data_IF_836641318380
#
_entry.id   IF_836641318380
#
_cell.length_a   1.000
_cell.length_b   1.000
_cell.length_c   1.000
_cell.angle_alpha   90.00
_cell.angle_beta   90.00
_cell.angle_gamma   90.00
#
_symmetry.space_group_name_H-M   'P 1'
#
loop_
_entity.id
_entity.type
_entity.pdbx_description
1 polymer ?
#
# COMPACT_ATOMS: atom_id res chain seq x y z
N UNK A 1 -7.48 -8.88 -5.47
CA UNK A 1 -7.93 -9.97 -6.17
C UNK A 1 -7.84 -11.09 -5.58
N UNK A 2 -6.94 -11.40 -4.18
CA UNK A 2 -7.09 -12.35 -3.25
C UNK A 2 -9.18 -12.58 -2.97
N UNK A 3 -9.72 -11.34 -2.65
CA UNK A 3 -10.32 -10.76 -2.51
C UNK A 3 -11.89 -11.55 -2.75
N UNK A 4 -11.38 -12.03 -4.42
CA UNK A 4 -12.25 -12.61 -5.20
C UNK A 4 -12.47 -14.45 -5.14
N UNK A 5 -10.90 -14.99 -4.46
CA UNK A 5 -11.00 -16.26 -4.05
C UNK A 5 -11.84 -16.91 -3.09
N UNK A 6 -12.18 -15.91 -1.77
CA UNK A 6 -12.96 -15.81 -1.16
C UNK A 6 -14.37 -15.99 -0.62
N UNK A 7 -14.99 -15.28 -2.00
CA UNK A 7 -16.39 -15.17 -2.59
C UNK A 7 -17.19 -16.16 -2.66
N UNK A 8 -16.29 -17.39 -2.95
CA UNK A 8 -17.05 -18.68 -3.93
C UNK A 8 -16.36 -19.99 -2.94
N UNK A 9 -15.72 -20.24 -2.02
CA UNK A 9 -15.32 -21.84 -1.65
C UNK A 9 -15.49 -21.40 -0.11
N UNK A 10 -15.99 -20.39 0.81
CA UNK A 10 -16.89 -20.72 2.07
C UNK A 10 -17.94 -20.72 2.13
N UNK A 11 -18.61 -21.83 1.95
CA UNK A 11 -19.89 -21.85 3.16
C UNK A 11 -19.16 -22.30 4.85
N UNK A 12 -18.29 -21.70 5.27
CA UNK A 12 -18.57 -21.71 6.53
C UNK A 12 -19.98 -21.89 7.49
N UNK A 13 -19.92 -22.76 8.21
CA UNK A 13 -21.41 -22.73 9.14
C UNK A 13 -21.66 -21.45 10.12
N UNK A 14 -22.78 -20.76 10.09
CA UNK A 14 -23.60 -19.92 10.87
C UNK A 14 -23.19 -19.97 12.21
N UNK A 15 -22.66 -20.87 13.20
CA UNK A 15 -22.84 -20.95 14.47
C UNK A 15 -22.07 -20.11 15.44
N UNK A 16 -20.57 -19.46 15.26
CA UNK A 16 -19.94 -19.29 16.49
C UNK A 16 -19.31 -17.60 15.81
N UNK A 17 -19.07 -16.93 15.37
CA UNK A 17 -18.74 -15.38 14.90
C UNK A 17 -19.75 -14.71 15.50
N UNK A 18 -19.11 -13.31 15.68
CA UNK A 18 -20.34 -12.21 15.66
C UNK A 18 -19.97 -11.38 14.30
N UNK A 19 -20.88 -11.58 13.30
CA UNK A 19 -21.03 -11.40 11.92
C UNK A 19 -20.89 -9.86 11.88
N UNK A 20 -19.86 -9.32 11.43
CA UNK A 20 -19.83 -8.47 10.71
C UNK A 20 -19.75 -8.38 9.30
N UNK A 21 -20.58 -9.07 8.55
CA UNK A 21 -21.12 -8.97 7.50
C UNK A 21 -21.11 -7.59 6.73
N UNK A 22 -20.58 -7.55 5.55
CA UNK A 22 -20.21 -6.54 4.23
C UNK A 22 -20.99 -7.55 3.36
N UNK A 23 -22.46 -7.12 3.38
CA UNK A 23 -22.98 -7.40 2.24
C UNK A 23 -23.45 -6.39 1.45
N UNK A 24 -22.58 -6.53 0.05
CA UNK A 24 -22.93 -5.22 -0.76
C UNK A 24 -24.43 -5.52 -1.69
N UNK A 25 -25.32 -4.50 -0.78
CA UNK A 25 -26.42 -4.55 -1.33
C UNK A 25 -26.45 -3.78 -2.63
N UNK A 26 -26.29 -4.22 -3.79
CA UNK A 26 -27.19 -3.36 -5.22
C UNK A 26 -28.15 -2.66 -5.26
N UNK A 27 -27.44 -1.36 -4.71
CA UNK A 27 -28.63 -0.31 -4.45
C UNK A 27 -28.01 0.93 -4.90
N UNK A 28 -28.09 1.38 -6.02
CA UNK A 28 -28.32 2.85 -6.40
C UNK A 28 -28.13 4.21 -5.88
N UNK A 29 -26.83 4.02 -5.49
CA UNK A 29 -25.91 5.20 -5.00
C UNK A 29 -25.79 6.12 -6.04
N UNK A 30 -25.92 7.36 -5.86
CA UNK A 30 -25.42 8.34 -6.76
C UNK A 30 -24.40 8.28 -7.36
N UNK A 31 -23.88 8.51 -8.59
CA UNK A 31 -22.84 8.54 -9.38
C UNK A 31 -21.97 9.72 -9.39
N UNK A 32 -20.96 8.86 -7.72
CA UNK A 32 -19.74 9.67 -7.75
C UNK A 32 -19.29 9.02 -9.09
N UNK A 33 -18.73 10.27 -10.03
CA UNK A 33 -18.01 9.86 -11.31
C UNK A 33 -16.58 9.59 -11.20
N UNK A 34 -17.11 7.82 -10.65
CA UNK A 34 -15.78 7.07 -10.47
C UNK A 34 -15.55 6.79 -12.33
N UNK A 35 -14.87 7.80 -12.95
CA UNK A 35 -14.14 7.96 -14.25
C UNK A 35 -13.85 6.34 -14.47
N UNK A 36 -13.73 5.31 -15.54
CA UNK A 36 -13.72 4.17 -15.68
C UNK A 36 -12.43 3.73 -15.92
N UNK A 37 -11.88 4.05 -14.16
CA UNK A 37 -10.73 3.32 -14.12
C UNK A 37 -10.92 2.48 -12.93
N UNK A 38 -9.75 1.64 -12.65
CA UNK A 38 -9.53 0.18 -11.97
C UNK A 38 -8.93 1.06 -10.70
N UNK A 39 -10.04 0.47 -9.74
CA UNK A 39 -9.50 0.75 -8.41
C UNK A 39 -8.43 -1.17 -8.27
N UNK A 40 -6.91 -0.71 -8.48
CA UNK A 40 -6.20 -1.66 -8.63
C UNK A 40 -5.78 -1.65 -7.22
N UNK A 41 -5.53 -3.23 -6.82
CA UNK A 41 -5.08 -4.07 -5.68
C UNK A 41 -6.31 -4.91 -5.34
N UNK A 42 -5.87 -5.89 -3.97
CA UNK A 42 -6.54 -6.71 -3.33
C UNK A 42 -7.89 -6.23 -2.78
N UNK A 43 -7.58 -5.06 -1.97
CA UNK A 43 -8.22 -4.31 -1.38
C UNK A 43 -9.66 -3.22 -2.16
N UNK A 44 -9.62 -3.48 -3.46
CA UNK A 44 -10.57 -2.76 -3.92
C UNK A 44 -11.84 -2.25 -3.69
N UNK A 45 -12.35 -3.72 -3.42
CA UNK A 45 -13.63 -3.17 -3.03
C UNK A 45 -13.53 -2.37 -1.66
N UNK A 46 -12.70 -2.74 -0.60
CA UNK A 46 -12.74 -2.36 0.41
C UNK A 46 -12.75 -0.54 0.42
N UNK A 47 -11.71 -0.10 -0.59
CA UNK A 47 -11.40 1.07 -0.63
C UNK A 47 -12.53 1.69 -1.39
N UNK A 48 -13.50 1.15 -2.31
CA UNK A 48 -14.81 1.48 -2.96
C UNK A 48 -16.15 1.83 -1.85
N UNK A 49 -15.76 0.94 -1.27
CA UNK A 49 -17.08 1.45 0.12
C UNK A 49 -16.61 2.63 0.83
N UNK A 50 -15.36 2.66 1.18
CA UNK A 50 -14.93 3.37 2.46
C UNK A 50 -15.17 4.61 1.27
N UNK A 51 -14.59 4.90 0.10
CA UNK A 51 -15.10 6.52 -0.59
C UNK A 51 -16.41 6.72 -1.09
N UNK A 52 -17.13 5.74 -1.12
CA UNK A 52 -18.86 5.94 -1.50
C UNK A 52 -19.11 5.92 0.29
N UNK A 53 -18.86 6.17 1.07
CA UNK A 53 -19.15 6.40 2.48
C UNK A 53 -20.26 5.17 3.19
N UNK A 54 -20.08 3.89 2.17
CA UNK A 54 -20.60 2.71 2.82
C UNK A 54 -20.18 2.17 3.63
N UNK A 55 -18.79 2.37 3.92
CA UNK A 55 -17.92 1.79 5.17
C UNK A 55 -17.47 2.85 5.94
N UNK A 56 -17.19 2.96 7.20
CA UNK A 56 -16.24 3.76 7.56
C UNK A 56 -14.76 3.39 7.63
N UNK A 57 -14.57 2.29 7.23
CA UNK A 57 -12.92 1.79 7.48
C UNK A 57 -13.11 0.57 6.38
N UNK A 58 -12.28 -0.02 5.70
CA UNK A 58 -11.73 -1.54 5.23
C UNK A 58 -10.51 -2.31 5.67
N UNK A 59 -10.92 -2.99 6.36
CA UNK A 59 -9.51 -4.18 6.93
C UNK A 59 -9.33 -4.75 5.45
N UNK A 60 -7.44 -4.65 5.60
CA UNK A 60 -7.20 -6.18 4.56
C UNK A 60 -5.40 -6.47 4.63
N UNK A 61 -5.00 -6.51 3.92
CA UNK A 61 -4.18 -7.80 3.96
C UNK A 61 -2.73 -6.42 2.63
N UNK A 62 -1.93 -5.70 3.04
CA UNK A 62 -0.12 -5.01 2.54
C UNK A 62 0.73 -6.07 2.37
N UNK A 63 0.88 -6.70 1.58
CA UNK A 63 1.91 -7.63 1.50
C UNK A 63 2.76 -6.85 0.13
N UNK A 64 2.23 -6.47 -0.61
CA UNK A 64 3.41 -5.23 -1.92
C UNK A 64 2.24 -3.84 -1.81
N UNK A 65 2.18 -3.77 -0.78
CA UNK A 65 1.04 -2.55 -1.17
C UNK A 65 -0.42 -2.22 -1.14
N UNK A 66 -1.02 -3.46 -1.06
CA UNK A 66 -2.85 -3.47 -1.54
C UNK A 66 -3.45 -3.17 -0.34
N UNK A 67 -2.91 -2.43 0.19
CA UNK A 67 -3.85 -0.96 1.07
C UNK A 67 -3.67 0.07 0.63
N UNK A 68 -2.31 0.63 1.06
CA UNK A 68 -1.37 1.61 0.37
C UNK A 68 -2.11 2.31 -1.28
N UNK A 69 -1.73 1.29 -2.39
CA UNK A 69 -2.33 1.30 -3.71
C UNK A 69 -4.11 1.59 -3.49
N UNK A 70 -4.76 0.65 -3.71
CA UNK A 70 -6.18 1.36 -3.68
C UNK A 70 -6.88 2.37 -2.85
N UNK A 71 -6.17 2.65 -1.55
CA UNK A 71 -6.10 4.45 -1.19
C UNK A 71 -6.02 5.18 -1.88
N UNK A 72 -4.88 5.62 -2.29
CA UNK A 72 -4.36 6.22 -3.27
C UNK A 72 -5.17 6.56 -4.65
N UNK A 73 -5.41 5.54 -5.00
CA UNK A 73 -6.06 5.42 -6.19
C UNK A 73 -7.34 6.12 -6.06
N UNK A 74 -8.06 6.00 -4.43
CA UNK A 74 -9.36 6.17 -4.47
C UNK A 74 -9.59 7.63 -3.70
N UNK A 75 -8.12 8.42 -3.13
CA UNK A 75 -8.21 9.33 -2.66
C UNK A 75 -8.65 9.13 -1.16
N UNK A 76 -7.92 8.09 -0.56
CA UNK A 76 -8.04 7.29 0.48
C UNK A 76 -6.87 7.63 1.24
N UNK A 77 -6.49 7.13 2.65
CA UNK A 77 -5.64 7.24 3.42
C UNK A 77 -5.76 5.68 3.89
N UNK A 78 -4.19 5.35 3.22
CA UNK A 78 -3.69 3.71 3.66
C UNK A 78 -2.87 3.49 4.10
N UNK A 79 -2.93 2.83 5.77
CA UNK A 79 -1.62 2.75 6.57
C UNK A 79 -1.05 1.31 6.49
N UNK A 80 -0.18 0.89 6.20
CA UNK A 80 0.53 0.12 6.35
C UNK A 80 1.58 -0.09 7.51
N UNK A 81 1.24 -0.82 8.63
CA UNK A 81 2.38 -0.54 10.05
C UNK A 81 3.41 -1.81 9.63
N UNK A 82 4.39 -2.04 10.29
CA UNK A 82 5.81 -3.09 10.64
C UNK A 82 4.76 -4.17 11.22
N UNK A 83 4.70 -5.04 10.37
CA UNK A 83 4.99 -6.44 9.68
C UNK A 83 4.34 -6.88 11.57
N UNK A 84 4.87 -7.32 12.03
CA UNK A 84 4.93 -7.97 13.39
C UNK A 84 4.16 -7.34 14.66
N UNK A 85 3.53 -5.65 14.08
CA UNK A 85 2.61 -5.51 15.36
C UNK A 85 0.95 -5.70 15.24
N UNK A 86 1.03 -6.60 14.25
CA UNK A 86 -0.59 -7.25 13.88
C UNK A 86 -0.52 -8.30 13.85
N UNK A 87 -1.84 -9.20 14.64
CA UNK A 87 -1.47 -10.11 14.50
C UNK A 87 -2.35 -11.05 13.10
N UNK A 88 -1.79 -12.07 12.62
CA UNK A 88 -2.00 -12.39 10.94
C UNK A 88 -2.92 -13.91 11.42
N UNK A 89 -2.97 -14.40 12.43
CA UNK A 89 -3.46 -15.92 13.39
C UNK A 89 -5.18 -15.93 12.55
N UNK A 90 -5.03 -17.06 12.06
CA UNK A 90 -6.83 -17.44 11.12
C UNK A 90 -6.99 -16.43 9.62
N UNK A 91 -5.58 -15.64 9.50
CA UNK A 91 -5.72 -15.58 7.74
C UNK A 91 -5.52 -16.38 6.75
N UNK A 92 -5.39 -16.31 5.87
CA UNK A 92 -5.20 -17.27 4.96
C UNK A 92 -3.70 -16.67 3.76
N UNK A 93 -2.95 -17.11 4.36
CA UNK A 93 -1.35 -16.05 3.73
C UNK A 93 -1.22 -16.27 2.00
N UNK A 94 -0.82 -14.63 2.09
CA UNK A 94 -0.25 -14.38 0.93
C UNK A 94 1.18 -14.80 0.67
N UNK A 95 2.11 -14.18 1.97
CA UNK A 95 3.06 -14.51 2.20
C UNK A 95 3.41 -13.95 3.63
N UNK A 96 3.83 -15.23 4.54
CA UNK A 96 4.12 -14.93 6.47
C UNK A 96 5.04 -13.97 6.33
N UNK A 97 6.15 -13.69 5.39
CA UNK A 97 6.76 -12.42 5.75
C UNK A 97 7.01 -11.11 5.54
N UNK A 98 5.72 -11.22 4.71
CA UNK A 98 5.58 -10.21 4.25
C UNK A 98 4.23 -9.62 4.50
N UNK A 99 3.07 -10.00 4.59
CA UNK A 99 1.80 -9.82 5.02
C UNK A 99 1.57 -8.87 5.86
N UNK A 100 0.73 -7.94 6.13
CA UNK A 100 0.56 -6.80 7.24
C UNK A 100 -0.97 -6.82 7.42
N UNK A 101 -1.43 -7.28 8.36
CA UNK A 101 -3.03 -6.91 8.72
C UNK A 101 -3.35 -4.62 8.81
N UNK A 102 -3.84 -4.42 8.27
CA UNK A 102 -3.80 -2.89 8.04
C UNK A 102 -5.11 -2.29 7.60
N UNK A 103 -5.46 -0.98 7.96
CA UNK A 103 -6.70 -0.27 7.11
C UNK A 103 -6.19 0.44 6.29
N UNK A 104 -7.76 1.18 5.42
CA UNK A 104 -8.20 1.93 4.80
C UNK A 104 -9.51 2.84 5.56
N UNK A 105 -8.56 4.01 5.31
CA UNK A 105 -9.70 4.90 6.22
C UNK A 105 -9.64 6.18 5.57
N UNK A 106 -10.57 7.55 6.22
CA UNK A 106 -10.82 8.76 5.51
C UNK A 106 -9.86 9.85 5.78
N UNK A 107 -9.23 9.58 6.86
CA UNK A 107 -8.38 10.11 7.85
C UNK A 107 -7.30 9.67 8.02
N UNK A 108 -5.92 10.52 8.74
CA UNK A 108 -4.77 9.54 9.09
C UNK A 108 -5.36 9.40 10.75
N UNK A 109 -6.13 10.29 11.37
CA UNK A 109 -6.61 10.39 12.60
C UNK A 109 -6.99 8.91 12.54
N UNK A 110 -8.12 8.70 11.41
CA UNK A 110 -8.71 7.30 11.58
C UNK A 110 -7.96 6.14 11.65
N UNK A 111 -6.91 6.13 10.64
CA UNK A 111 -5.90 5.11 10.10
C UNK A 111 -4.83 5.02 12.30
N UNK A 112 -5.03 5.81 12.72
CA UNK A 112 -4.11 6.21 14.11
C UNK A 112 -4.74 5.55 15.00
N UNK A 113 -6.74 5.62 15.59
CA UNK A 113 -7.14 4.54 15.56
C UNK A 113 -7.73 2.88 15.60
N UNK A 114 -7.29 2.76 13.96
CA UNK A 114 -7.71 1.91 13.79
C UNK A 114 -6.43 1.10 13.98
N UNK A 115 -5.37 1.57 13.84
CA UNK A 115 -3.45 0.68 14.13
C UNK A 115 -3.85 0.40 15.71
N UNK A 116 -4.30 1.78 16.71
CA UNK A 116 -4.37 0.93 18.03
C UNK A 116 -4.91 -0.47 18.56
N UNK A 117 -6.71 -0.68 17.66
CA UNK A 117 -7.23 -1.52 17.89
C UNK A 117 -6.05 -2.48 17.06
N UNK A 118 -5.78 -2.66 16.33
CA UNK A 118 -5.62 -3.75 15.30
C UNK A 118 -4.48 -4.31 15.73
N UNK A 119 -3.06 -2.91 16.29
CA UNK A 119 -2.08 -3.53 17.40
C UNK A 119 -2.30 -4.12 18.49
N UNK A 120 -3.63 -3.58 19.42
CA UNK A 120 -3.68 -3.76 20.69
C UNK A 120 -2.85 -3.21 21.57
N UNK A 121 -2.83 -1.81 21.15
CA UNK A 121 -1.68 -0.79 21.59
C UNK A 121 -2.06 0.42 21.35
N UNK A 122 -1.76 1.62 22.39
CA UNK A 122 -1.95 2.90 22.19
C UNK A 122 -0.89 3.85 21.18
N UNK A 123 -1.34 3.41 20.31
CA UNK A 123 0.05 4.60 19.03
C UNK A 123 -0.02 6.11 19.90
N UNK A 124 1.33 6.41 19.61
CA UNK A 124 1.90 7.68 20.61
C UNK A 124 2.56 8.24 19.00
N UNK A 125 1.90 8.99 18.59
CA UNK A 125 2.14 9.93 17.31
C UNK A 125 2.81 11.21 17.88
N UNK A 126 4.06 11.17 17.28
CA UNK A 126 4.91 12.10 17.61
C UNK A 126 4.48 13.77 16.99
N UNK A 127 4.10 14.44 17.39
CA UNK A 127 3.57 16.13 16.87
C UNK A 127 4.67 17.01 16.66
N UNK A 128 4.75 16.81 15.46
CA UNK A 128 6.34 17.97 15.12
C UNK A 128 5.77 18.83 14.69
N UNK A 129 5.76 20.20 13.88
CA UNK A 129 5.74 20.88 13.04
C UNK A 129 6.55 20.71 12.37
N UNK A 130 6.03 21.37 11.00
CA UNK A 130 6.63 21.05 9.68
C UNK A 130 8.30 21.40 9.82
N UNK A 131 8.62 22.79 10.17
CA UNK A 131 9.79 23.38 10.22
C UNK A 131 10.79 22.95 11.05
N UNK A 132 10.31 21.54 11.96
CA UNK A 132 11.29 20.68 12.86
C UNK A 132 11.38 19.17 11.87
N UNK A 133 10.84 19.12 10.69
CA UNK A 133 10.54 17.55 10.34
C UNK A 133 11.98 17.58 8.83
N UNK A 134 12.47 16.50 9.40
CA UNK A 134 13.60 16.42 7.95
C UNK A 134 13.31 15.43 6.94
N UNK A 135 13.01 15.66 6.06
CA UNK A 135 12.05 14.34 5.03
C UNK A 135 13.01 14.70 4.30
N UNK A 136 13.06 13.23 3.40
CA UNK A 136 13.86 12.88 2.18
C UNK A 136 12.89 11.97 0.89
N UNK A 137 13.38 12.60 -0.26
CA UNK A 137 12.60 12.31 -1.40
C UNK A 137 13.51 11.08 -2.22
N UNK A 138 13.82 10.03 -2.12
CA UNK A 138 14.98 9.16 -2.96
C UNK A 138 14.26 8.96 -4.34
N UNK A 139 15.37 9.31 -4.91
CA UNK A 139 15.00 9.60 -6.23
C UNK A 139 15.06 8.37 -7.33
N UNK A 140 16.09 7.33 -6.48
CA UNK A 140 16.25 5.93 -7.64
C UNK A 140 14.92 5.16 -7.19
N UNK A 141 14.29 4.81 -8.38
CA UNK A 141 13.01 4.34 -8.42
C UNK A 141 11.44 4.59 -8.28
N UNK A 142 11.96 5.56 -7.02
CA UNK A 142 10.57 6.19 -6.89
C UNK A 142 9.66 7.06 -7.34
N UNK A 143 10.78 7.67 -8.45
CA UNK A 143 10.22 9.33 -8.75
C UNK A 143 10.62 8.64 -10.44
N UNK A 144 10.76 7.80 -11.00
CA UNK A 144 10.89 7.50 -12.39
C UNK A 144 9.79 7.16 -13.30
N UNK A 145 9.44 8.01 -14.29
CA UNK A 145 8.42 7.73 -14.67
C UNK A 145 6.92 7.95 -14.61
N UNK A 146 6.86 9.01 -13.41
CA UNK A 146 5.87 9.28 -13.10
C UNK A 146 4.57 9.87 -14.57
N UNK A 147 3.51 9.39 -13.94
CA UNK A 147 2.19 10.30 -14.82
C UNK A 147 2.22 11.79 -14.62
N UNK A 148 2.00 12.32 -15.63
CA UNK A 148 1.85 14.17 -14.90
C UNK A 148 1.33 14.88 -14.15
N UNK A 149 -0.30 13.78 -13.82
CA UNK A 149 -0.90 14.39 -13.06
C UNK A 149 0.02 13.55 -11.48
N UNK A 150 0.16 13.14 -11.79
CA UNK A 150 1.54 12.05 -10.25
C UNK A 150 2.22 13.06 -10.03
N UNK A 151 3.23 13.06 -11.08
CA UNK A 151 4.13 14.78 -11.02
C UNK A 151 4.13 15.96 -10.31
N UNK A 152 2.72 16.16 -10.64
CA UNK A 152 2.46 17.88 -10.61
C UNK A 152 1.47 18.05 -8.96
N UNK A 153 1.02 16.49 -9.17
CA UNK A 153 0.48 16.24 -7.17
C UNK A 153 1.78 16.50 -6.45
N UNK A 154 2.49 15.72 -6.78
CA UNK A 154 3.64 15.14 -5.80
C UNK A 154 4.64 16.56 -5.36
N UNK A 155 4.96 17.12 -6.83
CA UNK A 155 5.83 18.40 -6.62
C UNK A 155 5.00 19.69 -5.95
N UNK A 156 3.81 19.93 -6.40
CA UNK A 156 2.79 21.14 -5.38
C UNK A 156 2.86 20.49 -4.00
N UNK A 157 2.64 19.12 -3.60
CA UNK A 157 3.06 18.85 -2.31
C UNK A 157 4.28 19.19 -1.74
N UNK A 158 5.32 19.12 -2.19
CA UNK A 158 6.57 19.24 -1.80
C UNK A 158 6.94 20.74 -2.05
N UNK A 159 5.96 21.35 -2.49
CA UNK A 159 6.24 22.87 -2.47
C UNK A 159 5.76 23.38 -1.30
N UNK A 160 4.33 22.79 -1.10
CA UNK A 160 3.29 23.21 0.01
C UNK A 160 4.18 22.96 1.64
N UNK A 161 4.63 21.38 1.64
CA UNK A 161 5.90 21.46 2.81
C UNK A 161 6.76 22.21 3.13
N UNK A 162 7.54 22.65 1.97
CA UNK A 162 8.70 23.66 2.01
C UNK A 162 8.09 24.86 2.42
N UNK A 163 6.76 24.82 1.76
CA UNK A 163 6.68 26.53 2.69
C UNK A 163 6.24 26.77 4.29
N UNK A 164 5.69 25.64 4.78
CA UNK A 164 5.29 25.01 5.40
C UNK A 164 6.83 25.10 6.70
N UNK A 165 8.17 24.88 5.89
CA UNK A 165 9.19 25.31 6.92
C UNK A 165 9.65 23.28 7.20
N UNK A 166 9.58 22.45 6.07
CA UNK A 166 9.75 21.27 6.24
C UNK A 166 11.30 21.33 5.47
N UNK A 167 12.55 20.35 6.05
CA UNK A 167 13.70 20.41 5.30
C UNK A 167 13.23 19.38 4.57
N UNK A 168 13.82 19.58 2.86
CA UNK A 168 12.93 18.27 2.23
C UNK A 168 14.40 17.73 1.00
N UNK A 169 15.33 17.09 1.60
CA UNK A 169 16.47 16.51 0.28
C UNK A 169 15.72 15.43 -0.09
N UNK A 170 16.47 15.62 -1.78
CA UNK A 170 17.14 14.72 -2.73
C UNK A 170 17.59 13.52 -2.43
N UNK A 171 17.94 12.51 -2.42
CA UNK A 171 18.78 11.23 -1.93
C UNK A 171 18.74 9.95 -2.63
N UNK A 172 19.46 9.78 -3.38
CA UNK A 172 19.70 8.64 -4.25
C UNK A 172 19.64 7.42 -3.59
N UNK A 173 19.03 6.81 -2.25
CA UNK A 173 18.86 5.67 -1.91
C UNK A 173 19.04 4.59 -2.61
N UNK A 174 20.23 4.23 -3.06
CA UNK A 174 20.81 3.35 -3.78
C UNK A 174 20.33 2.04 -4.04
N UNK A 175 20.30 1.04 -3.10
CA UNK A 175 19.80 -0.18 -2.74
C UNK A 175 18.69 -0.62 -3.59
N UNK A 176 17.25 0.83 -3.93
CA UNK A 176 16.20 0.25 -4.12
C UNK A 176 16.45 -0.45 -5.48
N UNK A 177 17.53 -0.26 -6.67
CA UNK A 177 17.63 -0.92 -7.66
C UNK A 177 18.13 -2.35 -7.83
N UNK A 178 18.06 -2.31 -6.39
CA UNK A 178 18.15 -3.95 -6.88
C UNK A 178 17.33 -5.22 -6.29
N UNK A 179 16.09 -4.15 -5.59
CA UNK A 179 15.02 -5.50 -5.26
C UNK A 179 14.62 -6.11 -7.04
N UNK A 180 14.97 -5.46 -7.90
CA UNK A 180 14.11 -6.71 -8.70
C UNK A 180 15.04 -7.49 -8.95
N UNK A 181 16.67 -7.60 -9.10
CA UNK A 181 17.02 -8.63 -9.07
C UNK A 181 16.93 -9.70 -7.68
N UNK A 182 16.80 -9.40 -6.85
CA UNK A 182 16.34 -9.92 -5.35
C UNK A 182 15.26 -10.55 -6.08
N UNK A 183 14.32 -10.22 -6.09
CA UNK A 183 12.95 -10.55 -6.78
C UNK A 183 12.65 -11.43 -7.89
N UNK A 184 13.80 -11.98 -8.48
CA UNK A 184 13.76 -11.82 -9.97
C UNK A 184 13.00 -13.63 -10.50
N UNK A 185 13.35 -14.79 -9.53
CA UNK A 185 12.52 -16.00 -9.43
C UNK A 185 11.35 -16.30 -8.51
N UNK A 186 10.70 -14.62 -8.29
CA UNK A 186 9.26 -14.75 -7.83
C UNK A 186 9.46 -13.94 -6.09
N UNK A 187 10.11 -14.36 -5.46
CA UNK A 187 10.44 -13.89 -4.28
C UNK A 187 9.94 -14.38 -3.50
N UNK A 188 9.79 -13.64 -1.99
CA UNK A 188 8.80 -13.84 -1.09
C UNK A 188 7.23 -14.68 -1.28
N UNK A 189 6.95 -13.43 -1.59
CA UNK A 189 5.08 -13.93 -2.16
C UNK A 189 4.88 -15.36 -3.07
N UNK A 190 6.01 -15.56 -4.10
CA UNK A 190 5.63 -16.84 -4.90
C UNK A 190 6.57 -17.98 -4.07
N UNK A 191 7.21 -17.99 -3.27
CA UNK A 191 7.46 -19.55 -2.59
C UNK A 191 6.66 -19.38 -1.67
N UNK A 192 6.44 -18.30 -0.81
CA UNK A 192 5.18 -18.60 0.86
C UNK A 192 3.97 -19.28 0.24
N UNK A 193 3.52 -18.24 -0.88
CA UNK A 193 1.84 -18.78 -1.45
C UNK A 193 2.05 -20.00 -1.86
N UNK A 194 3.66 -20.89 -3.10
CA UNK A 194 3.16 -22.12 -3.11
C UNK A 194 3.25 -23.05 -2.23
N UNK A 195 4.54 -22.57 -1.25
CA UNK A 195 4.18 -23.84 -0.18
C UNK A 195 3.09 -23.54 0.87
N UNK A 196 2.38 -22.78 1.03
CA UNK A 196 0.65 -22.88 1.66
C UNK A 196 -0.24 -23.48 0.57
N UNK A 197 -0.26 -22.90 -0.92
CA UNK A 197 -1.44 -23.30 -2.04
C UNK A 197 -1.23 -24.29 -2.29
N UNK A 198 0.08 -25.08 -2.56
CA UNK A 198 0.51 -25.93 -3.34
C UNK A 198 -0.60 -27.20 -3.47
N UNK A 199 -0.76 -27.91 -2.50
CA UNK A 199 -1.76 -29.39 -2.48
C UNK A 199 -3.50 -28.87 -3.17
N UNK A 200 -3.97 -27.68 -2.64
CA UNK A 200 -5.29 -27.40 -3.42
C UNK A 200 -4.81 -26.74 -4.30
N UNK A 201 -3.72 -25.65 -5.38
CA UNK A 201 -3.95 -25.34 -6.46
C UNK A 201 -3.84 -26.57 -7.29
N UNK A 202 -2.72 -28.16 -7.10
CA UNK A 202 -2.31 -29.10 -7.50
C UNK A 202 -4.32 -30.35 -7.55
N UNK A 203 -4.75 -30.17 -7.19
CA UNK A 203 -6.11 -30.82 -7.10
C UNK A 203 -7.27 -29.62 -7.50
N UNK A 204 -7.10 -28.71 -7.48
CA UNK A 204 -8.68 -27.79 -7.83
C UNK A 204 -8.52 -25.93 -8.49
N UNK A 205 -7.26 -26.15 -9.76
CA UNK A 205 -6.56 -24.96 -10.25
C UNK A 205 -7.46 -24.48 -10.57
N UNK A 206 -8.94 -25.04 -11.20
CA UNK A 206 -9.88 -24.33 -11.62
C UNK A 206 -10.87 -23.28 -10.97
N UNK A 207 -10.49 -23.67 -9.55
CA UNK A 207 -11.31 -22.47 -8.33
C UNK A 207 -10.34 -21.38 -8.12
N UNK A 208 -9.23 -21.30 -8.51
CA UNK A 208 -8.40 -20.02 -8.78
C UNK A 208 -8.98 -19.14 -9.97
N UNK A 209 -8.28 -17.37 -9.73
CA UNK A 209 -8.43 -16.93 -10.64
C UNK A 209 -6.71 -17.66 -11.26
N UNK A 210 -6.74 -17.63 -12.73
CA UNK A 210 -5.77 -18.21 -13.80
C UNK A 210 -4.41 -17.42 -13.18
N UNK A 211 -4.43 -15.77 -13.44
CA UNK A 211 -3.52 -14.78 -13.39
C UNK A 211 -2.86 -15.31 -11.74
N UNK A 212 -3.50 -15.28 -10.80
CA UNK A 212 -2.94 -15.67 -9.29
C UNK A 212 -2.39 -16.74 -9.36
N UNK A 213 -3.02 -18.15 -9.74
CA UNK A 213 -2.52 -19.21 -10.15
C UNK A 213 -1.41 -19.44 -10.62
N UNK A 214 -0.95 -18.35 -12.17
CA UNK A 214 0.14 -18.77 -12.43
C UNK A 214 1.19 -17.88 -11.25
N UNK A 215 0.87 -16.96 -10.85
CA UNK A 215 1.72 -16.36 -9.94
C UNK A 215 2.38 -17.06 -8.57
N UNK A 216 1.67 -17.95 -8.08
CA UNK A 216 1.74 -18.93 -6.93
C UNK A 216 2.66 -19.90 -7.59
N UNK A 217 2.09 -20.32 -8.70
CA UNK A 217 3.08 -21.38 -9.55
C UNK A 217 4.59 -21.25 -9.37
N UNK A 218 5.14 -19.61 -10.16
CA UNK A 218 6.47 -19.34 -9.27
C UNK A 218 7.68 -20.01 -8.61
N UNK A 219 6.10 -19.98 -7.25
CA UNK A 219 7.12 -20.41 -6.52
C UNK A 219 7.77 -22.15 -6.49
N UNK A 220 7.24 -22.50 -7.63
CA UNK A 220 7.54 -24.54 -7.44
C UNK A 220 8.67 -24.28 -7.93
N UNK A 221 9.36 -23.59 -8.55
CA UNK A 221 10.44 -23.62 -9.08
C UNK A 221 11.97 -23.18 -8.19
N UNK A 222 11.86 -22.54 -7.10
CA UNK A 222 12.19 -21.94 -6.22
C UNK A 222 12.68 -23.37 -5.00
N UNK A 223 14.40 -23.65 -4.90
CA UNK A 223 14.77 -24.46 -4.58
C UNK A 223 14.38 -23.64 -2.44
N UNK A 224 15.12 -24.53 -1.85
CA UNK A 224 15.53 -23.86 -0.37
C UNK A 224 16.77 -23.05 0.09
N UNK A 225 17.41 -23.42 -1.09
CA UNK A 225 18.63 -22.86 -1.05
C UNK A 225 18.31 -20.98 -1.50
N UNK A 226 17.47 -21.58 -2.49
CA UNK A 226 17.48 -19.94 -3.30
C UNK A 226 16.67 -19.02 -2.42
N UNK A 227 15.72 -19.67 -1.42
CA UNK A 227 14.86 -18.99 -0.74
C UNK A 227 15.99 -18.92 1.10
N UNK A 228 16.66 -19.64 1.12
CA UNK A 228 17.51 -18.90 2.58
C UNK A 228 18.72 -17.86 2.08
N UNK A 229 19.17 -18.41 0.85
CA UNK A 229 20.13 -16.66 0.05
C UNK A 229 18.71 -15.62 -0.13
N UNK A 230 17.54 -15.59 0.01
CA UNK A 230 16.72 -14.67 -0.61
C UNK A 230 16.85 -13.72 0.96
N UNK A 231 16.40 -14.77 1.46
CA UNK A 231 16.11 -14.41 3.68
C UNK A 231 17.88 -13.45 3.50
N UNK A 232 18.75 -13.83 3.49
CA UNK A 232 19.74 -13.70 3.61
C UNK A 232 20.26 -12.07 3.09
N UNK A 233 19.72 -12.53 1.80
CA UNK A 233 20.07 -10.54 0.73
C UNK A 233 19.05 -9.82 1.43
N UNK A 234 17.84 -10.57 1.62
CA UNK A 234 16.95 -9.28 2.12
C UNK A 234 17.11 -8.65 3.22
N UNK A 235 18.04 -9.16 4.39
CA UNK A 235 18.34 -8.80 5.80
C UNK A 235 19.63 -7.84 5.58
N UNK A 236 20.46 -8.15 4.55
CA UNK A 236 21.65 -7.26 4.03
C UNK A 236 21.20 -6.04 3.35
N UNK A 237 19.95 -6.02 2.11
CA UNK A 237 19.44 -4.94 1.83
C UNK A 237 19.07 -4.40 2.86
N UNK A 238 18.10 -4.69 3.95
CA UNK A 238 18.07 -3.83 4.68
C UNK A 238 18.39 -3.39 5.50
N UNK A 239 19.71 -3.38 6.11
CA UNK A 239 20.64 -2.70 6.67
C UNK A 239 21.03 -1.42 6.11
N UNK A 240 21.76 -1.64 4.74
CA UNK A 240 22.09 -0.71 3.78
C UNK A 240 20.90 0.44 3.57
N UNK A 241 19.62 -0.23 3.40
CA UNK A 241 18.35 1.31 3.33
C UNK A 241 18.42 1.91 4.29
N UNK A 242 18.23 1.21 5.28
CA UNK A 242 18.08 2.08 7.45
C UNK A 242 19.66 3.15 7.30
N UNK A 243 20.61 2.44 6.57
CA UNK A 243 22.19 3.27 6.85
C UNK A 243 21.57 4.50 6.22
N UNK A 244 20.95 4.39 4.44
CA UNK A 244 20.57 5.25 4.04
C UNK A 244 19.36 6.75 4.11
N UNK A 245 18.26 5.89 5.49
CA UNK A 245 17.84 6.67 5.69
C UNK A 245 17.94 7.32 6.78
N UNK A 246 18.89 6.96 7.48
CA UNK A 246 19.21 7.11 8.96
C UNK A 246 19.49 9.16 9.10
N UNK A 247 18.67 9.81 9.88
CA UNK A 247 19.07 11.00 10.16
C UNK A 247 17.24 11.77 9.67
N UNK A 248 16.76 11.26 9.06
CA UNK A 248 15.66 11.74 8.78
C UNK A 248 14.14 11.33 9.74
N UNK A 249 12.87 12.06 9.50
CA UNK A 249 12.13 11.68 10.24
C UNK A 249 11.09 10.64 9.45
N UNK A 250 11.04 10.99 7.89
CA UNK A 250 10.49 10.30 7.42
C UNK A 250 10.70 10.24 5.76
N UNK A 251 10.63 8.91 4.87
CA UNK A 251 10.77 9.50 3.74
C UNK A 251 9.91 9.13 2.73
N UNK A 252 9.29 10.20 1.67
CA UNK A 252 8.64 10.81 0.83
C UNK A 252 8.58 10.34 -0.35
N UNK A 253 7.35 9.70 -0.69
CA UNK A 253 7.31 9.37 -2.38
C UNK A 253 5.83 9.10 -3.12
N UNK A 254 5.39 9.14 -4.34
CA UNK A 254 4.73 8.81 -4.87
C UNK A 254 3.97 7.50 -4.27
N UNK A 255 2.58 7.61 -3.86
CA UNK A 255 2.48 5.62 -3.42
C UNK A 255 2.58 5.10 -4.64
N UNK A 256 2.37 5.47 -6.17
CA UNK A 256 2.25 4.57 -7.26
C UNK A 256 2.40 5.57 -8.47
N UNK A 257 2.95 5.65 -9.20
CA UNK A 257 3.85 6.52 -10.36
C UNK A 257 2.57 6.84 -11.54
N UNK A 258 1.29 6.60 -11.09
CA UNK A 258 0.04 6.95 -12.22
C UNK A 258 -1.14 6.88 -11.68
N UNK A 259 -1.87 7.57 -12.50
CA UNK A 259 -3.20 7.84 -11.39
C UNK A 259 -3.85 6.47 -12.09
N UNK A 260 -5.49 6.20 -11.55
CA UNK A 260 -5.75 4.55 -11.96
C UNK A 260 -6.41 4.69 -13.67
N UNK A 261 -5.76 3.58 -14.18
CA UNK A 261 -6.06 3.16 -15.74
C UNK A 261 -7.49 2.69 -16.03
N UNK A 262 -7.59 2.75 -17.61
CA UNK A 262 -9.19 2.43 -17.57
C UNK A 262 -8.94 0.84 -17.85
N UNK A 263 -10.17 0.65 -17.05
CA UNK A 263 -10.18 -1.26 -17.01
C UNK A 263 -10.34 -1.82 -17.99
N UNK A 264 -10.61 -1.33 -19.08
CA UNK A 264 -10.88 -2.30 -20.44
C UNK A 264 -10.09 -2.73 -21.40
N UNK A 265 -9.00 -1.80 -21.34
CA UNK A 265 -7.68 -2.76 -21.73
C UNK A 265 -6.97 -3.57 -20.86
N UNK A 266 -7.46 -3.81 -20.16
CA UNK A 266 -6.74 -4.88 -18.68
C UNK A 266 -7.68 -6.16 -18.84
N UNK A 267 -8.61 -6.24 -19.02
CA UNK A 267 -9.88 -7.00 -19.61
C UNK A 267 -9.01 -8.05 -20.06
N UNK A 268 -9.13 -8.26 -21.18
CA UNK A 268 -8.84 -9.22 -21.93
C UNK A 268 -7.12 -9.41 -22.26
N UNK A 269 -5.95 -8.70 -21.34
CA UNK A 269 -4.77 -8.56 -22.23
C UNK A 269 -3.83 -8.92 -20.97
N UNK A 270 -3.72 -10.20 -20.92
CA UNK A 270 -2.72 -10.42 -19.61
C UNK A 270 -1.31 -9.72 -19.78
N UNK A 271 -1.12 -9.13 -20.81
CA UNK A 271 0.73 -8.67 -21.09
C UNK A 271 0.87 -7.49 -20.28
N UNK A 272 -0.46 -6.33 -20.72
CA UNK A 272 -0.91 -5.18 -20.24
C UNK A 272 -1.13 -4.98 -18.76
N UNK A 273 -2.04 -6.26 -18.38
CA UNK A 273 -2.60 -6.31 -16.72
C UNK A 273 -1.09 -6.53 -15.91
N UNK A 274 -0.23 -7.39 -16.69
CA UNK A 274 0.92 -8.07 -15.74
C UNK A 274 1.67 -6.57 -15.61
N UNK A 275 2.23 -6.13 -16.77
CA UNK A 275 2.78 -4.64 -16.63
C UNK A 275 2.22 -3.56 -16.21
N UNK A 276 1.07 -2.96 -15.61
CA UNK A 276 0.35 -2.20 -15.25
C UNK A 276 0.26 -2.63 -13.70
N UNK A 277 0.40 -3.84 -13.41
CA UNK A 277 0.26 -4.36 -11.95
C UNK A 277 2.05 -4.68 -11.72
N UNK A 278 2.66 -4.57 -11.85
CA UNK A 278 3.63 -4.67 -11.99
C UNK A 278 4.61 -2.93 -11.45
N UNK A 279 4.01 -2.21 -12.11
CA UNK A 279 3.91 -0.74 -12.55
C UNK A 279 3.63 -0.09 -11.10
N UNK A 280 2.59 -0.48 -10.74
CA UNK A 280 1.44 -0.05 -9.60
C UNK A 280 1.98 -0.42 -8.43
N UNK A 281 2.41 -1.87 -8.41
CA UNK A 281 3.29 -2.43 -7.27
C UNK A 281 5.22 -1.49 -6.74
N UNK A 282 5.61 -1.05 -7.64
CA UNK A 282 6.92 -0.44 -7.87
C UNK A 282 6.87 0.50 -6.57
N UNK A 283 6.68 1.43 -6.44
CA UNK A 283 6.85 2.13 -5.19
C UNK A 283 6.40 1.83 -3.86
N UNK A 284 5.51 0.56 -3.43
CA UNK A 284 5.07 0.43 -2.47
C UNK A 284 5.66 -0.99 -2.08
N UNK A 285 5.89 -1.83 -2.77
CA UNK A 285 6.88 -3.19 -2.04
C UNK A 285 7.74 -3.03 -1.72
N UNK A 286 9.10 -2.20 -1.81
CA UNK A 286 10.14 -1.86 -0.88
C UNK A 286 10.05 -1.53 -0.04
N UNK A 287 8.83 -0.96 0.38
CA UNK A 287 8.56 -1.01 2.04
C UNK A 287 7.83 -1.91 2.53
N UNK A 288 6.99 -2.76 1.88
CA UNK A 288 7.25 -4.45 2.45
C UNK A 288 8.17 -5.26 2.45
N UNK A 289 9.46 -5.07 1.62
CA UNK A 289 10.38 -5.72 2.32
C UNK A 289 11.32 -5.18 2.72
N UNK A 290 11.39 -4.14 3.03
CA UNK A 290 12.12 -3.18 3.79
C UNK A 290 12.04 -3.72 5.71
N UNK A 291 10.63 -4.47 5.73
CA UNK A 291 9.42 -4.26 7.03
C UNK A 291 9.08 -3.19 7.51
N UNK A 292 9.24 -2.20 6.59
CA UNK A 292 9.05 -0.95 6.87
C UNK A 292 7.36 -0.17 7.53
N UNK A 293 7.29 0.82 7.73
CA UNK A 293 5.85 1.33 8.27
C UNK A 293 5.69 2.12 7.23
N UNK A 294 4.56 2.42 6.47
CA UNK A 294 4.21 3.45 5.32
C UNK A 294 2.28 4.00 5.62
N UNK A 295 2.54 5.36 5.63
CA UNK A 295 0.69 5.23 5.01
C UNK A 295 0.68 6.74 3.76
N UNK A 296 -0.54 6.03 2.99
CA UNK A 296 -0.76 6.68 1.54
C UNK A 296 -1.81 7.44 2.07
N UNK A 297 -1.37 8.99 1.79
CA UNK A 297 -2.84 10.10 1.92
C UNK A 297 -2.71 10.86 0.76
N UNK A 298 -4.01 11.20 0.48
CA UNK A 298 -4.36 12.14 -0.81
C UNK A 298 -3.37 13.58 -0.88
N UNK A 299 -3.25 13.56 -1.74
CA UNK A 299 -2.10 14.62 -2.07
C UNK A 299 -2.87 15.49 -3.82
N UNK A 300 -4.21 15.45 -4.17
CA UNK A 300 -4.18 15.81 -5.49
C UNK A 300 -5.15 16.75 -4.97
N UNK A 301 -5.17 17.69 -5.95
CA UNK A 301 -6.20 19.21 -5.92
C UNK A 301 -7.85 18.36 -5.92
N UNK A 302 -8.89 19.00 -5.59
CA UNK A 302 -10.23 18.82 -5.56
C UNK A 302 -10.43 18.67 -7.12
N UNK A 303 -11.17 18.06 -7.42
CA UNK A 303 -11.79 17.63 -8.73
C UNK A 303 -10.68 17.18 -9.70
N UNK A 304 -9.18 16.74 -9.37
CA UNK A 304 -8.35 16.04 -9.93
C UNK A 304 -8.40 14.81 -9.72
N UNK A 305 -7.66 13.65 -10.55
CA UNK A 305 -7.54 12.31 -10.75
C UNK A 305 -6.81 12.29 -8.96
N UNK A 306 -7.34 10.94 -8.37
CA UNK A 306 -6.95 10.47 -6.72
C UNK A 306 -5.04 10.19 -7.16
N UNK A 307 -4.58 11.20 -6.51
CA UNK A 307 -3.00 10.83 -6.49
C UNK A 307 -2.93 10.71 -4.72
N UNK A 308 -2.22 9.46 -4.01
CA UNK A 308 -1.69 9.61 -3.09
C UNK A 308 0.30 9.53 -2.68
N UNK A 309 0.15 10.38 -1.53
CA UNK A 309 1.89 10.62 -0.85
C UNK A 309 1.97 9.46 -0.20
N UNK A 310 3.19 8.94 -0.63
CA UNK A 310 3.50 7.61 0.62
C UNK A 310 4.16 8.35 1.73
N UNK A 311 3.99 8.25 2.97
CA UNK A 311 4.85 8.73 4.10
C UNK A 311 5.46 7.47 4.42
N UNK A 312 6.91 7.23 4.85
CA UNK A 312 7.41 6.21 5.13
C UNK A 312 8.43 5.91 5.70
N UNK A 313 9.21 4.96 6.64
CA UNK A 313 9.84 4.94 7.24
C UNK A 313 10.44 3.63 8.05
N UNK A 314 11.16 3.46 8.13
CA UNK A 314 11.95 1.80 8.71
C UNK A 314 10.73 1.06 9.54
N UNK A 315 11.40 -0.23 10.09
CA UNK A 315 10.28 -1.40 10.80
C UNK A 315 10.48 -0.20 12.15
N UNK A 316 8.88 -0.59 12.68
CA UNK A 316 8.81 -0.34 14.50
C UNK A 316 9.07 1.74 14.54
N UNK A 317 9.45 2.51 13.16
CA UNK A 317 8.86 3.96 12.99
C UNK A 317 7.30 4.21 13.02
N UNK A 318 6.46 3.31 13.68
CA UNK A 318 5.04 3.50 13.03
C UNK A 318 4.53 4.84 13.84
N UNK A 319 4.67 4.83 14.89
CA UNK A 319 3.88 6.49 15.76
C UNK A 319 5.18 7.67 14.89
N UNK A 320 6.03 7.54 14.36
CA UNK A 320 6.75 8.45 13.80
C UNK A 320 6.14 9.14 12.58
N UNK A 321 5.77 7.77 11.47
CA UNK A 321 5.49 7.90 10.34
C UNK A 321 3.91 8.30 10.46
N UNK A 322 3.00 7.73 11.40
CA UNK A 322 1.91 8.57 11.36
C UNK A 322 1.62 9.95 11.92
N UNK A 323 3.21 10.50 12.62
CA UNK A 323 2.96 11.88 13.18
C UNK A 323 3.30 12.84 12.33
N UNK A 324 3.81 12.67 11.70
CA UNK A 324 4.59 12.75 10.02
C UNK A 324 3.38 13.21 9.40
N UNK A 325 3.07 12.00 9.54
CA UNK A 325 1.25 12.37 8.24
C UNK A 325 0.28 12.78 8.99
N UNK A 326 -0.06 12.95 9.96
CA UNK A 326 -0.84 13.69 10.61
C UNK A 326 -0.59 15.96 10.41
N UNK A 327 0.64 15.65 10.56
CA UNK A 327 0.67 17.31 10.38
C UNK A 327 0.92 17.50 8.46
N UNK A 328 1.11 16.53 7.75
CA UNK A 328 1.52 17.07 6.47
C UNK A 328 -0.37 16.80 6.16
N UNK A 329 -1.08 16.16 6.18
CA UNK A 329 -2.48 15.95 6.59
C UNK A 329 -3.38 17.37 6.58
N UNK A 330 -3.10 17.97 7.92
CA UNK A 330 -3.29 19.44 8.38
C UNK A 330 -2.67 20.19 7.40
N UNK A 331 -1.63 20.55 6.55
CA UNK A 331 -0.45 21.30 5.77
C UNK A 331 -1.33 21.44 4.41
N UNK A 332 -1.54 20.28 3.65
CA UNK A 332 -2.28 19.89 2.69
C UNK A 332 -3.55 20.37 2.49
N UNK A 333 -4.61 20.42 3.62
CA UNK A 333 -6.28 20.70 3.84
C UNK A 333 -5.98 22.25 4.06
N UNK A 334 -4.60 22.86 4.60
CA UNK A 334 -4.61 24.36 4.28
C UNK A 334 -4.39 24.96 3.16
N UNK A 335 -3.69 24.15 2.65
CA UNK A 335 -2.78 24.77 1.41
C UNK A 335 -3.99 24.33 0.39
N UNK A 336 -4.63 23.60 0.31
CA UNK A 336 -5.81 23.54 -0.84
C UNK A 336 -7.51 24.22 -0.75
N UNK A 337 -6.91 24.97 0.28
CA UNK A 337 -8.10 25.85 1.17
C UNK A 337 -8.31 26.87 -0.09
N UNK A 338 -9.31 27.19 -0.52
CA UNK A 338 -9.22 28.26 -1.70
C UNK A 338 -9.17 29.58 -1.10
N UNK A 339 -7.80 30.44 -1.52
CA UNK A 339 -7.90 31.52 -0.74
C UNK A 339 -9.05 32.39 -0.50
N UNK A 340 -9.42 33.04 0.76
CA UNK A 340 -10.41 33.39 1.13
C UNK A 340 -10.07 35.24 0.88
N UNK A 341 -10.50 35.71 -0.31
CA UNK A 341 -10.50 37.05 -0.46
C UNK A 341 -10.64 37.79 0.76
N UNK A 342 -9.48 38.64 1.06
CA UNK A 342 -9.25 39.55 2.09
C UNK A 342 -9.97 40.98 0.86
#
# INVERSE_FOLDING_TARGET
MLTTIVGRACRCDRSTLPAVLFQASSSTAGAISCSSGVASGSTSGGAVTVATGAAWAALGWDTGGSIRIPAALQGLVGFKNTQRLTPLQGAIPLSTTLDTACAITRSVRDAVLLHGVLAARTPQPLARPLRGLRLAVPQTVMVDGLDADVSRAFEHTLAVLRAGGAQIDDIALAPLAELSGLQAQGGFTAAESWSWHRARLLQREADYDPRVAQRIRRGEAMSAADYIDLVHARAHWIARVQAEMAGYDALLSPTVPMVAPPLAPLVDNDKRFFAINTLMLRNASPVNMLDGCALSLPCHAPGQMPVGLMVWGPAMADDAVLGVSLEIEAALAAGLAPATGR
#
